data_IF_430850251371
#
_entry.id   IF_430850251371
#
_cell.length_a   1.000
_cell.length_b   1.000
_cell.length_c   1.000
_cell.angle_alpha   90.00
_cell.angle_beta   90.00
_cell.angle_gamma   90.00
#
_symmetry.space_group_name_H-M   'P 1'
#
loop_
_entity.id
_entity.type
_entity.pdbx_description
1 polymer ?
#
# COMPACT_ATOMS: atom_id res chain seq x y z
N UNK A 1 -8.77 -15.93 -4.43
CA UNK A 1 -7.56 -15.04 -4.14
C UNK A 1 -7.36 -14.81 -2.52
N UNK A 2 -6.86 -16.13 -1.91
CA UNK A 2 -6.98 -15.73 -0.34
C UNK A 2 -5.86 -14.47 0.21
N UNK A 3 -5.45 -13.58 -0.43
CA UNK A 3 -5.01 -12.19 0.09
C UNK A 3 -6.83 -11.28 0.32
N UNK A 4 -7.66 -11.28 -0.43
CA UNK A 4 -8.78 -10.95 -0.13
C UNK A 4 -9.66 -11.81 0.50
N UNK A 5 -9.23 -12.82 1.64
CA UNK A 5 -10.16 -13.11 2.69
C UNK A 5 -10.56 -12.37 4.05
N UNK A 6 -11.17 -13.24 4.65
CA UNK A 6 -11.84 -12.49 5.78
C UNK A 6 -10.56 -12.87 6.87
N UNK A 7 -9.76 -13.76 6.66
CA UNK A 7 -8.54 -14.05 7.55
C UNK A 7 -7.52 -13.03 7.21
N UNK A 8 -7.39 -12.21 6.18
CA UNK A 8 -5.97 -11.36 5.72
C UNK A 8 -7.10 -9.78 5.80
N UNK A 9 -8.33 -9.58 5.68
CA UNK A 9 -8.89 -8.35 5.93
C UNK A 9 -9.79 -8.45 6.86
N UNK A 10 -9.68 -7.83 7.98
CA UNK A 10 -10.91 -7.80 9.18
C UNK A 10 -11.84 -6.59 8.75
N UNK A 11 -13.25 -7.07 7.97
CA UNK A 11 -13.92 -6.16 7.65
C UNK A 11 -15.57 -6.07 8.44
N UNK A 12 -15.27 -7.10 9.39
CA UNK A 12 -16.50 -7.52 10.46
C UNK A 12 -15.63 -6.43 11.72
N UNK A 13 -16.52 -5.80 12.48
CA UNK A 13 -16.57 -4.78 13.59
C UNK A 13 -17.74 -5.42 14.27
N UNK A 14 -17.74 -5.73 15.86
CA UNK A 14 -18.23 -6.00 16.84
C UNK A 14 -18.64 -4.68 17.64
N UNK A 15 -19.51 -4.76 18.62
CA UNK A 15 -19.63 -4.05 19.77
C UNK A 15 -18.92 -4.40 20.90
N UNK A 16 -17.81 -4.34 21.77
CA UNK A 16 -16.99 -4.79 22.49
C UNK A 16 -17.26 -4.52 23.95
N UNK A 17 -18.09 -3.50 24.31
CA UNK A 17 -18.09 -2.86 25.24
C UNK A 17 -19.29 -3.80 26.06
N UNK A 18 -18.81 -4.64 27.32
CA UNK A 18 -19.91 -5.17 28.16
C UNK A 18 -20.80 -4.11 29.10
N UNK A 19 -20.38 -3.08 28.90
CA UNK A 19 -21.13 -1.76 29.82
C UNK A 19 -22.60 -1.63 28.95
N UNK A 20 -22.89 -1.81 27.64
CA UNK A 20 -23.67 -1.21 26.71
C UNK A 20 -24.55 -2.19 26.18
N UNK A 21 -24.65 -3.27 26.92
CA UNK A 21 -25.92 -4.59 27.12
C UNK A 21 -26.59 -4.41 26.04
N UNK A 22 -27.16 -3.31 25.68
CA UNK A 22 -28.17 -3.67 24.19
C UNK A 22 -26.82 -3.57 23.48
N UNK A 23 -25.89 -3.27 23.08
CA UNK A 23 -25.36 -3.06 21.96
C UNK A 23 -24.10 -4.58 21.95
N UNK A 24 -23.97 -4.96 22.86
CA UNK A 24 -22.72 -5.96 23.05
C UNK A 24 -22.42 -6.91 22.39
N UNK A 25 -22.23 -7.20 21.10
CA UNK A 25 -21.59 -8.22 20.57
C UNK A 25 -22.54 -8.18 19.00
N UNK A 26 -23.23 -7.30 19.03
CA UNK A 26 -24.07 -6.82 17.69
C UNK A 26 -22.83 -6.32 16.99
N UNK A 27 -22.95 -6.64 15.56
CA UNK A 27 -22.29 -6.43 14.52
C UNK A 27 -22.54 -4.48 14.21
N UNK A 28 -21.46 -3.81 13.93
CA UNK A 28 -21.49 -2.39 13.84
C UNK A 28 -22.20 -2.49 12.20
N UNK A 29 -22.94 -1.63 11.72
CA UNK A 29 -23.20 -1.07 10.71
C UNK A 29 -22.20 0.08 9.73
N UNK A 30 -21.58 -1.12 8.91
CA UNK A 30 -20.55 -0.26 8.85
C UNK A 30 -21.16 -0.41 6.94
N UNK A 31 -20.56 1.01 6.05
CA UNK A 31 -21.05 1.31 5.04
C UNK A 31 -19.43 2.05 4.51
N UNK A 32 -19.55 1.32 2.92
CA UNK A 32 -18.70 2.52 2.24
C UNK A 32 -18.22 3.97 3.13
N UNK A 33 -19.63 4.66 3.03
CA UNK A 33 -19.62 5.88 3.23
C UNK A 33 -18.94 6.09 5.19
N UNK A 34 -18.60 5.23 6.02
CA UNK A 34 -18.34 5.38 7.13
C UNK A 34 -17.23 5.15 6.98
N UNK A 35 -16.41 4.20 6.07
CA UNK A 35 -15.07 4.05 5.64
C UNK A 35 -14.11 5.64 5.84
N UNK A 36 -14.78 6.58 5.54
CA UNK A 36 -13.99 7.67 4.73
C UNK A 36 -14.49 8.53 6.55
N UNK A 37 -15.50 8.80 6.72
CA UNK A 37 -15.63 9.50 7.75
C UNK A 37 -15.45 9.31 9.03
N UNK A 38 -15.36 7.77 9.39
CA UNK A 38 -14.42 6.84 11.17
C UNK A 38 -13.22 6.90 10.57
N UNK A 39 -12.28 7.19 10.76
CA UNK A 39 -10.68 6.58 10.62
C UNK A 39 -10.41 4.89 11.68
N UNK A 40 -11.29 4.53 12.33
CA UNK A 40 -11.31 3.47 13.40
C UNK A 40 -12.48 2.57 12.60
N UNK A 41 -13.25 2.18 11.63
CA UNK A 41 -14.11 1.75 11.34
C UNK A 41 -13.85 1.36 9.28
N UNK A 42 -12.38 0.67 9.22
CA UNK A 42 -12.64 0.69 7.95
C UNK A 42 -11.62 -0.94 7.65
N UNK A 43 -11.79 -1.59 6.77
CA UNK A 43 -11.06 -3.19 6.28
C UNK A 43 -9.86 -2.60 6.56
N UNK A 44 -9.42 -3.86 7.71
CA UNK A 44 -8.11 -3.29 8.51
C UNK A 44 -7.35 -4.76 7.83
N UNK A 45 -5.98 -4.73 7.62
CA UNK A 45 -4.93 -6.08 7.51
C UNK A 45 -5.03 -6.65 8.80
N UNK A 46 -5.03 -7.94 8.67
CA UNK A 46 -4.38 -8.37 10.15
C UNK A 46 -2.83 -9.16 9.37
N UNK A 47 -2.20 -9.07 8.55
CA UNK A 47 -1.18 -9.02 8.08
C UNK A 47 0.33 -8.90 9.45
N UNK A 48 0.02 -7.85 9.91
CA UNK A 48 1.14 -7.28 10.81
C UNK A 48 -0.15 -7.30 12.43
N UNK A 49 -1.09 -8.11 12.51
CA UNK A 49 -1.49 -8.30 13.85
C UNK A 49 -1.28 -9.32 14.52
N UNK A 50 -0.41 -9.30 15.67
CA UNK A 50 -0.39 -9.91 16.65
C UNK A 50 -1.34 -9.68 18.00
N UNK A 51 -2.00 -11.19 17.77
CA UNK A 51 -3.03 -10.94 18.85
C UNK A 51 -3.01 -11.93 19.61
N UNK A 52 -2.35 -11.70 21.03
CA UNK A 52 -2.22 -11.97 22.24
C UNK A 52 -2.78 -10.91 23.08
N UNK A 53 -4.11 -11.78 23.76
CA UNK A 53 -4.42 -10.35 24.87
C UNK A 53 -3.75 -9.82 26.18
N UNK A 54 -2.24 -10.73 26.02
CA UNK A 54 -1.34 -9.74 26.99
C UNK A 54 -0.98 -8.53 26.29
N UNK A 55 -0.56 -8.46 24.92
CA UNK A 55 -0.10 -7.21 24.03
C UNK A 55 -1.13 -6.20 23.43
N UNK A 56 -2.33 -6.73 23.96
CA UNK A 56 -3.91 -6.08 23.30
C UNK A 56 -3.14 -4.01 23.82
N UNK A 57 -2.67 -4.10 24.89
CA UNK A 57 -2.80 -2.64 25.74
C UNK A 57 -0.84 -2.04 25.06
N UNK A 58 -0.45 -2.76 24.42
CA UNK A 58 1.35 -2.71 23.97
C UNK A 58 0.79 -1.35 22.79
N UNK A 59 1.38 -0.08 22.72
CA UNK A 59 1.92 0.22 21.89
C UNK A 59 2.72 -0.35 19.86
N UNK A 60 3.89 -1.33 20.84
CA UNK A 60 4.16 -1.82 20.04
C UNK A 60 3.99 -3.43 19.72
N UNK A 61 4.67 -3.95 18.76
CA UNK A 61 4.64 -5.74 18.42
C UNK A 61 5.49 -6.31 18.17
N UNK A 62 5.99 -7.33 18.82
CA UNK A 62 7.09 -8.37 18.77
C UNK A 62 7.00 -8.80 17.31
N UNK A 63 5.97 -8.96 16.68
CA UNK A 63 5.88 -9.12 15.32
C UNK A 63 6.82 -8.85 14.58
N UNK A 64 7.86 -9.76 13.79
CA UNK A 64 8.60 -9.49 12.59
C UNK A 64 8.30 -8.73 11.42
N UNK A 65 9.02 -7.46 11.30
CA UNK A 65 8.51 -6.81 10.02
C UNK A 65 9.21 -7.41 8.68
N UNK A 66 8.56 -8.13 7.79
CA UNK A 66 9.66 -8.08 6.39
C UNK A 66 9.81 -7.08 5.66
N UNK A 67 11.42 -7.02 5.68
CA UNK A 67 11.98 -5.96 4.61
C UNK A 67 11.76 -5.92 3.29
N UNK A 68 12.25 -7.59 2.68
CA UNK A 68 12.90 -8.26 1.45
C UNK A 68 12.35 -9.64 1.63
N UNK A 69 11.25 -9.94 0.47
CA UNK A 69 10.61 -11.30 0.10
C UNK A 69 10.42 -11.61 -1.11
N UNK A 70 10.64 -12.40 -1.28
CA UNK A 70 10.65 -12.97 -2.55
C UNK A 70 9.41 -12.83 -3.78
N UNK A 71 8.47 -12.39 -3.29
CA UNK A 71 7.31 -11.90 -4.19
C UNK A 71 7.89 -10.51 -4.29
N UNK A 72 8.14 -9.77 -3.40
CA UNK A 72 8.78 -8.68 -4.22
C UNK A 72 10.30 -8.51 -5.49
N UNK A 73 10.77 -9.54 -5.20
CA UNK A 73 12.22 -9.84 -6.15
C UNK A 73 11.16 -10.48 -7.52
N UNK A 74 10.16 -11.10 -7.39
CA UNK A 74 9.28 -11.64 -9.05
C UNK A 74 8.27 -10.15 -9.29
N UNK A 75 8.08 -9.32 -8.83
CA UNK A 75 7.26 -8.17 -9.44
C UNK A 75 8.40 -7.24 -9.31
N UNK A 76 9.58 -6.85 -8.74
CA UNK A 76 10.76 -6.57 -9.49
C UNK A 76 11.18 -6.92 -10.72
N UNK A 77 11.24 -8.62 -10.90
CA UNK A 77 11.77 -8.96 -12.51
C UNK A 77 10.51 -9.11 -13.08
N UNK A 78 9.07 -8.67 -12.97
CA UNK A 78 8.09 -8.58 -13.94
C UNK A 78 8.48 -7.16 -14.76
N UNK A 79 9.05 -6.25 -13.38
CA UNK A 79 8.70 -5.20 -13.85
C UNK A 79 10.05 -4.72 -14.98
N UNK A 80 10.94 -5.54 -14.51
CA UNK A 80 12.69 -5.30 -15.58
C UNK A 80 12.16 -6.30 -16.85
N UNK A 81 10.91 -7.06 -17.07
CA UNK A 81 10.71 -7.48 -18.39
C UNK A 81 9.75 -6.85 -19.00
N UNK A 82 8.57 -5.70 -18.30
CA UNK A 82 8.23 -4.80 -18.81
C UNK A 82 9.14 -3.61 -19.59
N UNK A 83 10.07 -3.54 -19.25
CA UNK A 83 10.71 -2.56 -19.62
C UNK A 83 11.76 -2.81 -20.83
N UNK A 84 11.89 -3.88 -20.85
CA UNK A 84 12.35 -4.70 -21.99
C UNK A 84 11.10 -5.43 -23.25
N UNK A 85 10.21 -4.66 -23.02
CA UNK A 85 8.80 -5.62 -23.81
C UNK A 85 8.35 -6.64 -23.62
N UNK A 86 8.97 -7.48 -23.08
CA UNK A 86 8.73 -8.98 -23.03
C UNK A 86 7.67 -9.34 -21.70
N UNK A 87 6.35 -9.15 -22.42
CA UNK A 87 5.08 -9.26 -21.54
C UNK A 87 5.66 -10.67 -21.16
N UNK A 88 5.60 -11.52 -22.03
CA UNK A 88 4.94 -12.83 -21.76
C UNK A 88 6.09 -13.52 -20.23
N UNK A 89 7.58 -13.01 -20.20
CA UNK A 89 8.14 -13.23 -19.17
C UNK A 89 7.54 -12.53 -17.72
N UNK A 90 7.32 -11.19 -18.26
CA UNK A 90 6.74 -10.34 -16.98
C UNK A 90 5.34 -11.02 -16.47
N UNK A 91 4.54 -11.25 -17.32
CA UNK A 91 3.11 -12.23 -17.04
C UNK A 91 3.64 -13.31 -16.26
N UNK A 92 4.86 -14.31 -16.72
CA UNK A 92 5.10 -15.45 -15.68
C UNK A 92 5.59 -15.61 -14.39
N UNK A 93 6.63 -14.15 -14.38
CA UNK A 93 6.98 -13.66 -12.70
C UNK A 93 5.71 -13.28 -12.01
N UNK A 94 4.64 -12.75 -12.53
CA UNK A 94 3.99 -12.43 -12.00
C UNK A 94 2.76 -13.21 -11.53
N UNK A 95 2.80 -14.49 -12.25
CA UNK A 95 2.11 -15.64 -12.05
C UNK A 95 2.19 -16.35 -10.95
N UNK A 96 3.69 -16.35 -10.58
CA UNK A 96 4.51 -17.13 -9.66
C UNK A 96 3.74 -16.58 -8.40
N UNK A 97 3.89 -15.05 -8.24
CA UNK A 97 2.70 -14.31 -6.91
C UNK A 97 1.84 -14.66 -6.93
N UNK A 98 1.18 -14.33 -7.82
CA UNK A 98 -0.40 -15.39 -8.26
C UNK A 98 -0.95 -16.33 -7.93
N UNK A 99 -0.19 -17.57 -8.46
CA UNK A 99 -0.35 -19.36 -7.95
C UNK A 99 -0.21 -19.13 -6.68
N UNK A 100 0.61 -19.09 -6.07
CA UNK A 100 1.16 -18.44 -4.52
C UNK A 100 -0.23 -18.35 -3.71
N UNK A 101 -0.85 -16.93 -4.01
CA UNK A 101 -2.15 -16.61 -3.62
C UNK A 101 -3.51 -17.09 -3.71
N UNK A 102 -3.42 -18.22 -4.93
CA UNK A 102 -4.47 -18.86 -5.90
C UNK A 102 -5.37 -18.05 -6.37
N UNK A 103 -4.88 -16.85 -7.27
CA UNK A 103 -5.55 -15.75 -7.64
C UNK A 103 -5.24 -16.33 -9.31
N UNK A 104 -6.09 -16.31 -9.84
CA UNK A 104 -6.12 -16.13 -11.41
C UNK A 104 -5.07 -15.89 -12.54
N UNK A 105 -4.50 -16.92 -12.69
CA UNK A 105 -3.36 -15.97 -13.93
C UNK A 105 -3.69 -15.15 -15.02
N UNK A 106 -2.80 -14.46 -15.47
CA UNK A 106 -2.81 -13.62 -16.82
C UNK A 106 -1.77 -14.29 -17.64
N UNK A 107 -2.52 -13.76 -18.76
CA UNK A 107 -1.58 -13.79 -19.59
C UNK A 107 -0.71 -12.65 -20.26
N UNK A 108 -0.20 -12.57 -21.27
CA UNK A 108 0.99 -11.27 -21.64
C UNK A 108 0.18 -10.48 -22.39
N UNK A 109 -1.03 -10.58 -22.76
CA UNK A 109 -2.14 -9.34 -23.15
C UNK A 109 -2.36 -8.75 -22.01
N UNK A 110 -2.63 -9.20 -21.21
CA UNK A 110 -2.91 -8.41 -19.77
C UNK A 110 -1.95 -7.90 -19.32
N UNK A 111 -1.02 -8.21 -19.42
CA UNK A 111 0.54 -7.41 -18.37
C UNK A 111 0.75 -6.47 -18.85
N UNK A 112 0.58 -5.50 -18.13
CA UNK A 112 0.66 -3.72 -18.21
C UNK A 112 0.90 -3.26 -16.82
N UNK A 113 1.96 -2.23 -16.98
CA UNK A 113 2.58 -1.47 -16.19
C UNK A 113 1.56 -1.44 -14.63
N UNK A 114 0.37 -0.93 -14.79
CA UNK A 114 -0.44 -0.73 -14.34
C UNK A 114 -1.43 -1.74 -13.69
N UNK A 115 -1.20 -2.77 -14.35
CA UNK A 115 -1.69 -4.57 -13.58
C UNK A 115 -0.42 -4.84 -12.67
N UNK A 116 0.74 -4.46 -12.89
CA UNK A 116 1.94 -4.81 -12.22
C UNK A 116 1.56 -4.11 -10.80
N UNK A 117 1.50 -2.51 -10.87
CA UNK A 117 1.39 -1.76 -9.95
C UNK A 117 0.29 -2.44 -9.01
N UNK A 118 -1.20 -2.48 -9.33
CA UNK A 118 -2.05 -3.11 -8.95
C UNK A 118 -1.73 -4.72 -8.13
N UNK A 119 -0.98 -5.31 -8.86
CA UNK A 119 -0.42 -6.93 -8.00
C UNK A 119 0.27 -6.78 -6.94
N UNK A 120 1.03 -5.10 -7.18
CA UNK A 120 2.19 -5.02 -5.77
C UNK A 120 1.57 -4.45 -4.73
N UNK A 121 0.65 -3.63 -5.19
CA UNK A 121 -0.41 -3.46 -4.14
C UNK A 121 -0.69 -4.60 -3.43
N UNK A 122 -1.92 -5.56 -4.17
CA UNK A 122 -2.20 -6.74 -3.49
C UNK A 122 -1.42 -7.64 -2.60
N UNK A 123 -0.02 -7.84 -3.11
CA UNK A 123 1.18 -7.90 -2.41
C UNK A 123 1.61 -7.57 -1.36
N UNK A 124 1.89 -6.26 -1.74
CA UNK A 124 2.96 -5.85 -0.47
C UNK A 124 2.25 -4.40 0.02
N UNK A 125 1.03 -4.54 -0.09
CA UNK A 125 0.21 -3.55 1.59
C UNK A 125 1.28 -3.77 2.69
N UNK A 126 1.38 -2.45 3.31
CA UNK A 126 1.73 -2.67 4.28
C UNK A 126 3.30 -2.29 4.74
N UNK A 127 3.93 -3.63 3.45
CA UNK A 127 5.57 -3.59 3.41
C UNK A 127 6.22 -2.44 2.70
N UNK A 128 5.66 -2.64 1.15
CA UNK A 128 6.04 -1.78 0.09
C UNK A 128 6.22 0.55 0.50
N UNK A 129 7.02 0.78 0.39
CA UNK A 129 7.05 2.16 -0.11
C UNK A 129 6.48 2.46 -1.08
N UNK A 130 4.90 2.74 -1.06
CA UNK A 130 4.03 2.28 -2.72
C UNK A 130 4.79 4.16 -3.21
N UNK A 131 4.72 5.16 -2.81
CA UNK A 131 5.16 6.26 -2.87
C UNK A 131 6.29 6.40 -3.93
N UNK A 132 7.38 5.60 -3.39
CA UNK A 132 9.01 5.32 -4.20
C UNK A 132 8.77 4.67 -5.35
N UNK A 133 7.61 3.29 -5.82
CA UNK A 133 7.31 3.08 -6.52
C UNK A 133 6.56 3.78 -6.87
N UNK A 134 5.64 4.56 -7.15
CA UNK A 134 4.77 5.03 -8.23
C UNK A 134 5.69 6.36 -8.83
N UNK A 135 6.86 7.17 -7.44
CA UNK A 135 7.46 7.81 -8.07
C UNK A 135 8.53 7.05 -9.37
N UNK A 136 9.48 6.48 -9.08
CA UNK A 136 10.27 6.01 -10.18
C UNK A 136 9.79 5.34 -10.97
N UNK A 137 7.89 4.63 -11.23
CA UNK A 137 7.60 4.41 -12.25
C UNK A 137 7.04 5.28 -13.14
N UNK A 138 6.90 6.81 -12.67
CA UNK A 138 6.49 7.87 -13.12
C UNK A 138 4.96 7.90 -13.05
N UNK A 139 4.15 7.50 -12.35
CA UNK A 139 2.93 6.80 -12.15
C UNK A 139 2.36 7.40 -11.03
N UNK A 140 2.96 8.50 -10.34
CA UNK A 140 2.46 8.81 -8.88
C UNK A 140 0.81 10.06 -9.26
N UNK A 141 1.58 10.85 -10.16
CA UNK A 141 0.01 11.88 -10.35
C UNK A 141 -0.98 11.04 -10.90
N UNK A 142 -0.75 10.17 -11.90
CA UNK A 142 -1.93 9.37 -12.48
C UNK A 142 -2.92 8.92 -11.77
N UNK A 143 -1.96 7.92 -10.72
CA UNK A 143 -2.89 6.90 -10.15
C UNK A 143 -3.09 7.59 -9.21
N UNK A 144 -2.72 8.86 -8.66
CA UNK A 144 -3.34 8.81 -6.81
C UNK A 144 -4.77 10.04 -7.78
N UNK A 145 -4.97 11.11 -8.97
CA UNK A 145 -5.15 11.18 -9.26
C UNK A 145 -6.62 10.02 -9.68
N UNK A 146 -6.31 8.94 -10.19
CA UNK A 146 -7.14 7.99 -10.46
C UNK A 146 -7.91 7.19 -9.09
N UNK A 147 -7.28 7.14 -8.16
CA UNK A 147 -7.68 6.44 -6.61
C UNK A 147 -7.66 6.88 -5.71
N UNK A 148 -6.99 8.18 -5.61
CA UNK A 148 -7.16 8.48 -4.32
C UNK A 148 -8.46 9.75 -4.10
N UNK A 149 -9.45 9.59 -3.58
CA UNK A 149 -10.30 10.80 -3.53
C UNK A 149 -10.04 11.83 -2.47
N UNK A 150 -9.55 11.87 -1.93
CA UNK A 150 -8.74 12.49 -0.89
C UNK A 150 -7.98 13.53 -1.16
N UNK A 151 -6.93 13.62 -1.92
CA UNK A 151 -5.82 14.43 -2.52
C UNK A 151 -6.23 14.11 -4.26
N UNK A 152 -6.94 13.79 -4.71
CA UNK A 152 -6.88 13.71 -6.30
C UNK A 152 -6.66 14.95 -6.48
N UNK A 153 -7.09 15.93 -5.94
CA UNK A 153 -6.95 17.62 -6.81
C UNK A 153 -6.12 18.52 -5.86
N UNK A 154 -5.36 17.76 -5.39
CA UNK A 154 -4.67 18.93 -4.51
C UNK A 154 -2.90 17.88 -5.32
N UNK A 155 -2.83 16.93 -6.11
CA UNK A 155 -1.53 16.17 -6.49
C UNK A 155 -0.95 17.56 -7.34
N UNK A 156 0.29 17.77 -7.59
CA UNK A 156 0.61 17.93 -8.40
C UNK A 156 2.39 17.69 -8.73
N UNK A 157 3.15 18.14 -10.29
CA UNK A 157 4.41 17.91 -10.23
C UNK A 157 5.29 18.24 -9.05
N UNK A 158 4.97 19.05 -8.42
CA UNK A 158 5.56 19.36 -7.10
C UNK A 158 6.16 18.25 -5.98
N UNK A 159 5.14 17.23 -6.16
CA UNK A 159 5.01 16.48 -5.58
C UNK A 159 5.31 15.12 -5.93
N UNK A 160 6.01 15.42 -6.42
CA UNK A 160 7.30 14.03 -7.07
C UNK A 160 8.59 13.93 -6.50
N UNK A 161 9.30 15.16 -5.97
CA UNK A 161 10.16 15.35 -5.05
C UNK A 161 9.70 15.88 -2.94
N UNK A 162 10.52 15.94 -2.79
CA UNK A 162 10.08 16.28 -1.27
C UNK A 162 11.06 17.37 -1.22
N UNK A 163 10.40 18.34 -0.27
CA UNK A 163 11.55 19.30 0.23
C UNK A 163 12.28 19.00 1.09
N UNK A 164 13.36 20.14 0.14
CA UNK A 164 14.73 20.07 1.40
C UNK A 164 14.53 20.32 2.36
N UNK A 165 15.11 19.61 3.47
CA UNK A 165 14.90 20.09 5.30
C UNK A 165 15.70 21.61 5.02
N UNK A 166 14.97 22.71 5.54
CA UNK A 166 15.32 24.04 5.68
C UNK A 166 17.13 24.23 6.78
N UNK A 167 17.23 23.30 7.28
CA UNK A 167 18.39 22.95 8.01
C UNK A 167 19.80 22.20 6.95
N UNK A 168 19.78 21.36 6.15
CA UNK A 168 20.12 20.83 5.32
C UNK A 168 20.84 21.81 4.05
N UNK A 169 19.71 23.06 3.54
CA UNK A 169 20.13 24.20 2.89
C UNK A 169 21.49 25.03 4.28
N UNK A 170 20.57 24.93 4.79
CA UNK A 170 21.61 26.10 5.70
C UNK A 170 23.02 25.63 6.21
N UNK A 171 23.27 24.72 6.49
CA UNK A 171 23.93 23.75 7.05
C UNK A 171 25.46 23.92 5.45
N UNK A 172 24.88 23.78 4.42
CA UNK A 172 25.73 24.41 3.25
C UNK A 172 26.41 25.73 3.08
N UNK A 173 27.20 25.99 3.37
CA UNK A 173 28.04 27.46 3.31
C UNK A 173 28.95 27.60 2.22
N UNK A 174 29.40 26.58 1.34
CA UNK A 174 30.55 26.75 0.03
C UNK A 174 29.72 27.07 -0.93
N UNK A 175 28.45 26.61 -1.49
CA UNK A 175 27.85 26.41 -2.64
C UNK A 175 26.41 26.75 -2.15
N UNK A 176 25.53 27.41 -3.28
CA UNK A 176 24.45 27.52 -3.45
C UNK A 176 23.45 26.21 -3.43
N UNK A 177 22.89 26.37 -2.68
CA UNK A 177 21.77 24.52 -2.42
C UNK A 177 20.68 25.04 -2.34
N UNK A 178 20.13 25.11 -3.87
CA UNK A 178 18.48 26.08 -3.92
C UNK A 178 17.68 24.77 -3.65
N UNK A 179 16.40 25.21 -2.66
CA UNK A 179 15.63 24.27 -2.63
C UNK A 179 14.76 23.98 -4.04
N UNK A 180 13.93 22.20 -3.94
CA UNK A 180 13.30 21.73 -5.20
C UNK A 180 12.49 22.79 -5.66
N UNK A 181 12.02 22.63 -6.61
CA UNK A 181 10.98 23.55 -7.30
C UNK A 181 9.57 23.12 -6.83
N UNK A 182 8.75 24.48 -6.25
CA UNK A 182 7.49 24.55 -5.91
C UNK A 182 7.35 24.30 -4.48
N UNK A 183 9.10 24.38 -3.62
CA UNK A 183 8.79 24.63 -1.87
C UNK A 183 9.64 25.79 -1.63
N UNK A 184 9.48 26.81 -1.96
CA UNK A 184 9.97 28.38 -1.98
C UNK A 184 8.89 28.83 -0.73
#
# INVERSE_FOLDING_TARGET
DIRNSDYNIKRNWYYNNPNETSLYGRKCNITEQTWFSTKSLFPALTKFFYGREENLSLTGSYKDRMKFRLSETYLLLAEAYLGMDDTQRAADAVNEVRGRAGATMIDAGAMTMDFLLDERIRELVGEESRRFTLVRTNKLIDRVKAHNTTIKDKITQRDLLWPIPQAIIDSNRDVEFPQNPGYN
#
